data_IF_659030703832
#
_entry.id   IF_659030703832
#
_cell.length_a   1.000
_cell.length_b   1.000
_cell.length_c   1.000
_cell.angle_alpha   90.00
_cell.angle_beta   90.00
_cell.angle_gamma   90.00
#
_symmetry.space_group_name_H-M   'P 1'
#
loop_
_entity.id
_entity.type
_entity.pdbx_description
1 polymer ?
#
# COMPACT_ATOMS: atom_id res chain seq x y z
N UNK A 1 -7.14 -38.63 35.43
CA UNK A 1 -7.04 -37.98 34.05
C UNK A 1 -8.46 -38.48 33.55
N UNK A 2 -9.70 -37.93 33.63
CA UNK A 2 -10.76 -37.96 33.59
C UNK A 2 -11.01 -37.90 31.48
N UNK A 3 -12.15 -39.05 30.89
CA UNK A 3 -12.05 -39.20 29.90
C UNK A 3 -12.35 -38.16 29.50
N UNK A 4 -13.30 -36.60 29.77
CA UNK A 4 -13.48 -35.62 29.59
C UNK A 4 -12.26 -34.49 29.01
N UNK A 5 -10.94 -34.63 29.70
CA UNK A 5 -9.85 -34.16 29.38
C UNK A 5 -9.17 -34.97 28.12
N UNK A 6 -9.61 -35.50 27.82
CA UNK A 6 -8.80 -36.25 26.48
C UNK A 6 -9.65 -35.81 25.32
N UNK A 7 -10.62 -35.38 25.43
CA UNK A 7 -11.57 -34.81 24.34
C UNK A 7 -11.91 -33.10 24.30
N UNK A 8 -11.25 -32.94 25.36
CA UNK A 8 -11.34 -31.03 25.43
C UNK A 8 -9.83 -30.45 25.27
N UNK A 9 -10.02 -29.82 23.98
CA UNK A 9 -8.92 -29.04 22.87
C UNK A 9 -8.48 -28.20 24.22
N UNK A 10 -7.42 -28.13 25.17
CA UNK A 10 -6.77 -27.22 25.78
C UNK A 10 -6.49 -26.03 25.11
N UNK A 11 -7.66 -25.04 25.12
CA UNK A 11 -8.01 -23.45 24.64
C UNK A 11 -7.79 -23.08 25.44
N UNK A 12 -6.63 -21.64 25.64
CA UNK A 12 -7.01 -20.23 27.00
C UNK A 12 -6.28 -19.57 25.68
N UNK A 13 -7.92 -18.41 25.52
CA UNK A 13 -7.63 -17.29 25.18
C UNK A 13 -7.40 -16.08 26.03
N UNK A 14 -6.28 -15.52 25.63
CA UNK A 14 -5.92 -14.26 26.33
C UNK A 14 -6.99 -13.15 26.50
N UNK A 15 -7.27 -12.90 28.17
CA UNK A 15 -8.28 -12.30 29.11
C UNK A 15 -7.50 -10.70 29.39
N UNK A 16 -7.08 -10.37 28.81
CA UNK A 16 -5.83 -8.94 28.63
C UNK A 16 -6.05 -8.33 27.30
N UNK A 17 -6.85 -7.03 27.46
CA UNK A 17 -7.08 -5.78 27.04
C UNK A 17 -6.23 -6.04 25.66
N UNK A 18 -4.73 -5.58 26.04
CA UNK A 18 -3.77 -5.29 25.12
C UNK A 18 -3.63 -6.21 23.93
N UNK A 19 -3.63 -7.47 24.50
CA UNK A 19 -3.28 -8.67 23.77
C UNK A 19 -4.51 -8.63 22.91
N UNK A 20 -5.75 -8.82 23.07
CA UNK A 20 -6.56 -8.89 22.28
C UNK A 20 -7.20 -7.66 21.28
N UNK A 21 -6.64 -6.49 21.80
CA UNK A 21 -6.41 -5.12 20.73
C UNK A 21 -5.72 -5.36 20.12
N UNK A 22 -4.28 -6.14 19.88
CA UNK A 22 -2.92 -6.04 19.13
C UNK A 22 -3.42 -7.18 18.10
N UNK A 23 -4.30 -8.14 18.61
CA UNK A 23 -4.54 -8.84 17.69
C UNK A 23 -5.81 -8.86 16.98
N UNK A 24 -6.82 -7.99 17.31
CA UNK A 24 -7.72 -7.15 16.72
C UNK A 24 -7.20 -6.56 15.09
N UNK A 25 -6.21 -5.67 16.14
CA UNK A 25 -5.28 -4.57 14.57
C UNK A 25 -4.96 -5.41 13.82
N UNK A 26 -4.12 -6.50 13.81
CA UNK A 26 -3.31 -7.18 13.02
C UNK A 26 -4.34 -7.66 12.13
N UNK A 27 -5.77 -8.59 12.93
CA UNK A 27 -6.61 -9.41 12.03
C UNK A 27 -7.20 -7.78 10.90
N UNK A 28 -7.68 -6.96 11.60
CA UNK A 28 -8.47 -5.83 10.85
C UNK A 28 -7.37 -5.39 9.56
N UNK A 29 -5.70 -5.54 9.84
CA UNK A 29 -4.82 -5.24 8.65
C UNK A 29 -4.86 -6.16 7.93
N UNK A 30 -4.78 -7.69 7.84
CA UNK A 30 -4.97 -8.25 7.35
C UNK A 30 -6.08 -8.79 6.43
N UNK A 31 -7.62 -8.29 6.89
CA UNK A 31 -8.56 -8.66 6.23
C UNK A 31 -8.50 -7.18 4.89
N UNK A 32 -8.40 -6.14 5.28
CA UNK A 32 -8.42 -4.86 4.99
C UNK A 32 -7.11 -4.91 3.89
N UNK A 33 -6.24 -5.52 3.78
CA UNK A 33 -4.70 -5.50 3.13
C UNK A 33 -5.21 -6.43 2.13
N UNK A 34 -5.69 -7.58 1.78
CA UNK A 34 -6.48 -8.72 1.22
C UNK A 34 -7.24 -7.59 0.21
N UNK A 35 -7.95 -7.07 0.71
CA UNK A 35 -8.94 -6.31 0.12
C UNK A 35 -8.40 -5.30 -0.50
N UNK A 36 -7.37 -4.54 -0.21
CA UNK A 36 -6.91 -3.86 -0.87
C UNK A 36 -5.96 -4.43 -1.89
N UNK A 37 -4.91 -5.05 -1.89
CA UNK A 37 -4.19 -5.17 -2.60
C UNK A 37 -4.75 -6.46 -3.54
N UNK A 38 -5.74 -6.70 -3.59
CA UNK A 38 -6.67 -7.92 -4.28
C UNK A 38 -7.21 -6.84 -5.06
N UNK A 39 -7.95 -5.66 -4.30
CA UNK A 39 -8.43 -4.64 -5.81
C UNK A 39 -7.43 -4.26 -6.90
N UNK A 40 -5.86 -3.70 -6.42
CA UNK A 40 -5.26 -3.80 -6.79
C UNK A 40 -4.35 -4.26 -8.01
N UNK A 41 -4.64 -6.04 -7.78
CA UNK A 41 -4.68 -6.55 -8.47
C UNK A 41 -5.63 -6.76 -9.84
N UNK A 42 -6.28 -7.03 -9.19
CA UNK A 42 -7.63 -7.29 -10.34
C UNK A 42 -7.31 -5.90 -10.91
N UNK A 43 -7.33 -4.68 -10.64
CA UNK A 43 -7.06 -3.83 -11.73
C UNK A 43 -6.36 -3.84 -12.74
N UNK A 44 -5.19 -4.25 -12.35
CA UNK A 44 -3.85 -4.12 -12.95
C UNK A 44 -4.26 -5.46 -14.17
N UNK A 45 -4.60 -6.84 -13.42
CA UNK A 45 -4.34 -8.06 -14.40
C UNK A 45 -5.47 -8.12 -14.90
N UNK A 46 -6.69 -7.60 -14.81
CA UNK A 46 -8.05 -8.47 -15.26
C UNK A 46 -8.87 -7.38 -15.86
N UNK A 47 -9.22 -6.02 -15.01
CA UNK A 47 -9.84 -4.77 -15.91
C UNK A 47 -9.05 -4.33 -16.54
N UNK A 48 -7.99 -3.61 -16.57
CA UNK A 48 -7.18 -2.70 -18.14
C UNK A 48 -7.28 -3.70 -18.70
N UNK A 49 -6.94 -5.40 -18.89
CA UNK A 49 -6.98 -6.30 -20.42
C UNK A 49 -8.83 -6.35 -20.69
N UNK A 50 -9.60 -6.68 -19.99
CA UNK A 50 -10.62 -6.25 -20.02
C UNK A 50 -11.25 -5.30 -20.53
N UNK A 51 -10.78 -4.06 -20.25
CA UNK A 51 -10.91 -2.86 -20.74
C UNK A 51 -10.46 -2.39 -22.31
N UNK A 52 -9.64 -3.01 -22.81
CA UNK A 52 -9.39 -2.86 -24.21
C UNK A 52 -10.06 -3.93 -25.06
N UNK A 53 -10.61 -4.66 -25.04
CA UNK A 53 -11.43 -5.70 -25.17
C UNK A 53 -13.04 -4.92 -25.85
N UNK A 54 -13.47 -4.19 -25.11
CA UNK A 54 -14.99 -3.31 -25.11
C UNK A 54 -15.10 -2.70 -25.83
N UNK A 55 -16.11 -2.63 -26.27
CA UNK A 55 -16.41 -1.75 -27.73
C UNK A 55 -17.10 -0.24 -26.59
N UNK A 56 -16.81 1.22 -27.40
CA UNK A 56 -17.24 2.29 -27.03
C UNK A 56 -18.27 2.62 -26.10
N UNK A 57 -19.70 1.67 -26.90
CA UNK A 57 -20.57 1.48 -26.42
C UNK A 57 -20.93 0.61 -24.59
N UNK A 58 -20.28 -0.52 -25.06
CA UNK A 58 -20.47 -1.20 -23.53
C UNK A 58 -19.68 -0.66 -22.64
N UNK A 59 -18.72 -0.13 -23.16
CA UNK A 59 -17.67 0.60 -21.96
C UNK A 59 -17.86 1.75 -21.22
N UNK A 60 -18.88 2.44 -22.08
CA UNK A 60 -20.06 3.67 -21.30
C UNK A 60 -20.42 3.03 -20.29
N UNK A 61 -21.76 1.73 -20.66
CA UNK A 61 -22.13 0.99 -19.52
C UNK A 61 -21.70 0.84 -18.88
N UNK A 62 -21.09 0.03 -18.63
CA UNK A 62 -19.80 -0.93 -17.58
C UNK A 62 -19.00 -0.26 -16.86
N UNK A 63 -18.27 0.79 -17.38
CA UNK A 63 -17.15 1.51 -16.53
C UNK A 63 -17.77 2.14 -15.80
N UNK A 64 -18.25 3.38 -15.85
CA UNK A 64 -18.81 4.09 -14.41
C UNK A 64 -19.45 3.49 -13.05
N UNK A 65 -20.47 2.21 -13.41
CA UNK A 65 -20.68 1.83 -12.55
C UNK A 65 -20.52 0.14 -11.80
N UNK A 66 -19.38 -0.10 -12.47
CA UNK A 66 -17.97 -0.88 -11.89
C UNK A 66 -16.89 -0.04 -11.15
N UNK A 67 -16.35 1.15 -11.53
CA UNK A 67 -15.16 1.36 -11.15
C UNK A 67 -15.34 2.30 -10.10
N UNK A 68 -16.67 3.22 -9.76
CA UNK A 68 -17.08 3.62 -8.57
C UNK A 68 -17.58 3.18 -7.70
N UNK A 69 -17.64 1.95 -7.48
CA UNK A 69 -17.55 1.03 -6.39
C UNK A 69 -16.34 0.11 -5.58
N UNK A 70 -15.76 -0.45 -6.97
CA UNK A 70 -14.35 -1.28 -7.04
C UNK A 70 -13.21 0.20 -6.22
N UNK A 71 -13.34 1.42 -7.03
CA UNK A 71 -12.49 2.69 -6.15
C UNK A 71 -12.78 3.19 -4.46
N UNK A 72 -14.29 2.50 -4.77
CA UNK A 72 -14.74 3.03 -3.25
C UNK A 72 -13.71 2.25 -2.15
N UNK A 73 -14.54 0.64 -2.21
CA UNK A 73 -13.38 -0.22 -1.37
C UNK A 73 -11.70 -0.31 -1.62
N UNK A 74 -11.44 0.02 -2.62
CA UNK A 74 -9.80 -0.27 -2.60
C UNK A 74 -9.27 1.28 -2.08
N UNK A 75 -10.04 2.57 -2.00
CA UNK A 75 -9.75 3.85 -1.26
C UNK A 75 -9.53 3.32 0.04
N UNK A 76 -11.03 3.02 0.80
CA UNK A 76 -11.06 2.80 2.31
C UNK A 76 -10.19 1.55 2.43
N UNK A 77 -10.04 0.17 1.99
CA UNK A 77 -9.48 -0.94 2.97
C UNK A 77 -7.71 -0.47 3.00
N UNK A 78 -7.33 0.65 1.76
CA UNK A 78 -6.05 1.25 1.31
C UNK A 78 -5.93 1.81 3.59
N UNK A 79 -6.89 2.65 3.67
CA UNK A 79 -6.45 3.79 4.57
C UNK A 79 -6.40 2.85 5.73
N UNK A 80 -7.48 1.60 5.82
CA UNK A 80 -7.79 0.85 7.27
C UNK A 80 -6.91 0.16 7.04
N UNK A 81 -5.91 -0.31 6.32
CA UNK A 81 -5.02 -1.17 6.19
C UNK A 81 -3.46 -0.61 6.92
N UNK A 82 -3.47 0.56 6.30
CA UNK A 82 -2.27 1.37 6.94
C UNK A 82 -2.42 1.98 8.54
N UNK A 83 -3.44 2.63 8.19
CA UNK A 83 -3.90 2.94 9.93
C UNK A 83 -3.77 1.55 11.12
N UNK A 84 -4.11 0.55 10.74
CA UNK A 84 -4.23 -0.88 11.58
C UNK A 84 -2.55 -0.82 11.88
N UNK A 85 -2.16 -1.01 10.60
CA UNK A 85 -0.51 -1.33 10.58
C UNK A 85 0.11 0.03 11.17
N UNK A 86 0.11 0.62 11.47
CA UNK A 86 0.64 1.83 12.05
C UNK A 86 0.65 1.82 13.24
N UNK A 87 -1.10 1.69 13.78
CA UNK A 87 -1.00 2.00 15.08
C UNK A 87 -0.26 0.01 16.08
N UNK A 88 -0.64 -0.90 15.28
CA UNK A 88 0.44 -2.28 15.30
C UNK A 88 1.55 -1.94 15.67
N UNK A 89 2.62 -1.48 14.33
CA UNK A 89 3.76 -1.59 14.33
C UNK A 89 4.10 -0.46 15.11
N UNK A 90 3.84 0.77 15.55
CA UNK A 90 3.92 2.01 16.71
C UNK A 90 4.12 1.21 17.99
N UNK A 91 3.25 0.22 18.44
CA UNK A 91 3.41 -0.58 19.34
C UNK A 91 4.25 -1.54 19.93
N UNK A 92 4.96 -2.11 18.35
CA UNK A 92 6.21 -2.62 18.46
C UNK A 92 7.30 -2.01 18.90
N UNK A 93 7.69 -0.93 18.16
CA UNK A 93 8.86 0.07 18.17
C UNK A 93 8.82 0.74 19.40
N UNK A 94 7.67 0.73 20.35
CA UNK A 94 7.55 1.50 21.64
C UNK A 94 7.78 0.37 22.63
N UNK A 95 7.57 -0.91 22.35
CA UNK A 95 7.82 -1.89 22.97
C UNK A 95 9.42 -2.11 23.25
N UNK A 96 9.90 -2.33 21.69
CA UNK A 96 11.43 -2.43 21.18
C UNK A 96 12.23 -1.21 22.12
N UNK A 97 11.97 -0.05 21.85
CA UNK A 97 12.38 1.25 22.30
C UNK A 97 12.37 1.23 23.87
N UNK A 98 11.53 1.25 24.56
CA UNK A 98 11.29 0.46 25.82
C UNK A 98 12.68 0.17 26.35
N UNK A 99 12.35 -1.53 25.92
CA UNK A 99 13.24 -2.39 26.31
C UNK A 99 14.53 -2.03 26.16
N UNK A 100 15.17 -1.22 25.23
CA UNK A 100 16.68 -0.98 24.74
C UNK A 100 16.76 0.61 25.83
N UNK A 101 16.15 0.80 26.80
CA UNK A 101 15.98 2.42 27.23
C UNK A 101 16.50 3.66 26.37
N UNK A 102 15.49 3.62 25.07
CA UNK A 102 15.35 4.51 24.18
C UNK A 102 13.52 5.02 24.26
N UNK A 103 13.52 5.69 22.94
CA UNK A 103 12.37 6.33 22.71
C UNK A 103 12.18 6.01 21.13
N UNK A 104 10.61 5.59 20.81
CA UNK A 104 9.99 5.40 19.66
C UNK A 104 10.42 6.50 18.67
N UNK A 105 10.78 7.85 18.84
CA UNK A 105 10.27 8.96 18.16
C UNK A 105 11.39 9.09 16.91
N UNK A 106 12.74 8.49 16.75
CA UNK A 106 13.65 8.94 15.57
C UNK A 106 12.78 7.76 14.64
N UNK A 107 12.40 6.46 15.18
CA UNK A 107 11.91 5.61 14.28
C UNK A 107 10.63 6.32 13.55
N UNK A 108 9.43 6.70 14.08
CA UNK A 108 8.37 7.30 13.45
C UNK A 108 8.65 8.64 12.84
N UNK A 109 9.57 9.24 13.46
CA UNK A 109 10.04 10.06 13.02
C UNK A 109 10.80 9.92 11.08
N UNK A 110 11.81 9.50 11.56
CA UNK A 110 12.50 8.48 9.90
C UNK A 110 11.62 8.20 9.19
N UNK A 111 10.61 7.73 9.80
CA UNK A 111 9.82 6.35 8.74
C UNK A 111 8.83 7.71 8.16
N UNK A 112 7.86 8.27 8.89
CA UNK A 112 7.15 9.58 8.02
C UNK A 112 7.94 10.41 7.05
N UNK A 113 8.77 10.99 7.33
CA UNK A 113 9.85 11.65 6.70
C UNK A 113 10.53 11.25 5.68
N UNK A 114 11.18 9.71 5.24
CA UNK A 114 11.52 9.47 4.01
C UNK A 114 10.96 8.80 3.57
N UNK A 115 9.79 8.11 3.84
CA UNK A 115 8.79 7.31 2.73
C UNK A 115 7.47 8.44 2.48
N UNK A 116 7.54 9.61 2.69
CA UNK A 116 6.80 10.55 2.49
C UNK A 116 8.00 11.56 1.05
N UNK A 117 9.02 11.87 1.65
CA UNK A 117 9.78 12.44 0.44
C UNK A 117 9.98 11.55 -0.47
N UNK A 118 10.20 10.31 -0.54
CA UNK A 118 10.43 9.15 -1.56
C UNK A 118 9.23 8.80 -2.07
N UNK A 119 7.56 9.32 -1.97
CA UNK A 119 6.70 9.14 -2.29
C UNK A 119 6.77 10.42 -3.66
N UNK A 120 6.97 11.43 -2.83
CA UNK A 120 7.15 12.33 -3.33
C UNK A 120 8.29 12.93 -4.75
N UNK A 121 9.28 12.17 -4.57
CA UNK A 121 10.52 12.20 -5.88
C UNK A 121 9.95 11.07 -6.70
N UNK A 122 9.26 10.02 -6.44
CA UNK A 122 8.79 9.08 -7.11
C UNK A 122 7.13 9.40 -7.97
N UNK A 123 6.27 10.39 -7.57
CA UNK A 123 5.06 11.01 -7.69
C UNK A 123 5.71 11.76 -9.05
N UNK A 124 6.48 12.59 -8.92
CA UNK A 124 7.58 13.58 -9.86
C UNK A 124 7.70 12.74 -10.88
N UNK A 125 8.97 11.59 -10.73
CA UNK A 125 9.03 10.51 -11.93
C UNK A 125 7.53 10.28 -12.91
N UNK A 126 6.06 10.26 -12.18
CA UNK A 126 5.38 9.93 -13.19
C UNK A 126 4.88 11.15 -13.58
N UNK A 127 4.99 12.21 -13.23
CA UNK A 127 4.70 13.05 -14.52
C UNK A 127 5.24 13.23 -15.88
N UNK A 128 4.72 13.25 -16.96
CA UNK A 128 5.21 13.26 -18.01
C UNK A 128 6.15 14.06 -18.59
N UNK A 129 7.42 13.53 -18.43
CA UNK A 129 8.55 13.76 -19.24
C UNK A 129 8.37 13.89 -20.87
N UNK A 130 9.76 14.21 -20.87
CA UNK A 130 9.91 13.58 -22.27
C UNK A 130 11.82 13.21 -22.06
N UNK A 131 11.58 12.66 -23.26
CA UNK A 131 12.68 11.76 -23.99
C UNK A 131 12.83 10.13 -22.63
N UNK A 132 13.97 9.96 -22.45
CA UNK A 132 14.02 8.55 -21.60
C UNK A 132 13.39 8.18 -20.54
N UNK A 133 12.88 9.40 -19.50
CA UNK A 133 12.28 9.58 -18.50
C UNK A 133 10.44 8.84 -18.70
N UNK A 134 10.24 8.92 -20.26
CA UNK A 134 8.89 8.75 -20.61
C UNK A 134 8.96 7.05 -20.73
N UNK A 135 9.76 6.37 -20.78
CA UNK A 135 10.24 4.81 -20.95
C UNK A 135 10.19 3.93 -19.31
N UNK A 136 8.86 3.20 -19.72
CA UNK A 136 8.29 2.25 -18.35
C UNK A 136 9.69 1.81 -17.97
N UNK A 137 10.75 1.17 -18.35
CA UNK A 137 12.06 0.82 -18.08
C UNK A 137 13.10 1.40 -17.48
N UNK A 138 12.93 2.35 -17.67
CA UNK A 138 13.78 3.68 -16.96
C UNK A 138 13.46 3.93 -15.79
N UNK A 139 11.70 4.25 -15.81
CA UNK A 139 11.16 4.39 -14.59
C UNK A 139 11.30 3.06 -13.54
N UNK A 140 11.35 2.02 -13.93
CA UNK A 140 11.20 0.74 -13.40
C UNK A 140 12.86 0.73 -12.17
N UNK A 141 13.46 1.27 -13.32
CA UNK A 141 15.41 1.18 -12.52
C UNK A 141 15.18 2.39 -11.61
N UNK A 142 14.70 3.38 -12.22
CA UNK A 142 14.70 4.72 -10.86
C UNK A 142 13.83 4.47 -9.62
N UNK A 143 13.13 3.51 -9.61
CA UNK A 143 11.83 3.20 -8.73
C UNK A 143 12.84 2.17 -7.71
N UNK A 144 13.37 1.35 -8.35
CA UNK A 144 14.24 0.38 -7.57
C UNK A 144 15.17 1.01 -6.77
N UNK A 145 16.42 2.11 -7.58
CA UNK A 145 17.50 2.52 -7.04
C UNK A 145 16.52 3.43 -5.94
N UNK A 146 15.86 4.43 -6.07
CA UNK A 146 15.03 5.11 -5.24
C UNK A 146 14.78 4.40 -3.74
N UNK A 147 13.97 3.87 -3.87
CA UNK A 147 13.01 3.14 -2.99
C UNK A 147 14.03 2.02 -1.93
N UNK A 148 15.42 1.65 -2.87
CA UNK A 148 16.49 0.71 -2.21
C UNK A 148 17.44 1.62 -1.05
N UNK A 149 17.50 3.02 -1.74
CA UNK A 149 18.24 3.88 -0.83
C UNK A 149 17.55 4.47 0.12
N UNK A 150 15.70 4.69 -0.06
CA UNK A 150 15.18 4.94 0.90
C UNK A 150 14.94 3.83 1.85
N UNK A 151 15.36 2.42 1.70
CA UNK A 151 15.06 1.56 2.87
C UNK A 151 16.52 1.21 3.36
N UNK A 152 17.65 1.47 3.00
CA UNK A 152 19.02 1.56 3.56
C UNK A 152 19.26 2.79 3.91
N UNK A 153 18.27 3.79 4.04
CA UNK A 153 18.56 5.63 5.23
C UNK A 153 17.35 5.10 6.32
N UNK A 154 16.56 4.17 6.15
CA UNK A 154 15.36 4.19 7.25
C UNK A 154 16.20 3.12 7.73
N UNK A 155 17.03 2.00 7.50
CA UNK A 155 17.80 1.23 8.35
C UNK A 155 19.23 1.80 9.21
N UNK A 156 19.48 2.69 8.22
CA UNK A 156 20.87 3.31 9.15
C UNK A 156 20.65 3.98 10.14
N UNK A 157 19.41 4.89 10.21
CA UNK A 157 18.78 6.08 10.90
C UNK A 157 18.55 5.48 12.20
N UNK A 158 17.93 3.65 11.94
CA UNK A 158 17.18 2.98 13.13
C UNK A 158 18.14 1.79 13.40
N UNK A 159 19.69 2.01 13.39
CA UNK A 159 20.78 0.75 13.94
C UNK A 159 21.15 1.45 15.10
N UNK A 160 20.30 1.52 16.13
CA UNK A 160 20.81 1.81 17.50
C UNK A 160 20.88 0.40 18.51
N UNK A 161 20.64 -0.84 17.96
CA UNK A 161 20.50 -2.04 18.94
C UNK A 161 19.83 -2.34 19.20
N UNK A 162 18.52 -2.01 19.35
CA UNK A 162 16.98 -2.26 20.37
C UNK A 162 16.00 -2.64 19.47
N UNK A 163 16.77 -2.56 17.93
CA UNK A 163 15.45 -2.56 17.15
C UNK A 163 14.98 -4.25 16.81
N UNK A 164 14.17 -4.76 16.73
CA UNK A 164 14.12 -6.09 16.33
C UNK A 164 13.94 -6.31 14.72
N UNK A 165 13.80 -7.43 14.42
CA UNK A 165 13.61 -7.52 12.73
C UNK A 165 12.35 -7.55 12.52
N UNK A 166 11.52 -6.94 13.16
CA UNK A 166 10.04 -6.96 13.51
C UNK A 166 9.85 -5.28 13.05
N UNK A 167 11.01 -4.81 14.03
CA UNK A 167 11.01 -3.09 13.63
C UNK A 167 11.20 -2.73 12.72
N UNK A 168 12.08 -3.31 11.63
CA UNK A 168 12.91 -2.50 10.99
C UNK A 168 12.00 -3.40 9.53
N UNK A 169 11.84 -4.51 9.37
CA UNK A 169 11.25 -5.20 8.35
C UNK A 169 9.88 -4.39 7.83
N UNK A 170 8.89 -4.12 9.03
CA UNK A 170 7.88 -3.95 8.57
C UNK A 170 7.65 -2.18 8.50
N UNK A 171 8.44 -2.14 9.03
CA UNK A 171 9.22 0.00 8.98
C UNK A 171 9.45 -0.31 7.16
N UNK A 172 10.22 -0.78 6.59
CA UNK A 172 10.20 -0.51 5.29
C UNK A 172 8.99 -1.64 4.28
N UNK A 173 8.30 -2.47 4.44
CA UNK A 173 7.07 -2.76 3.94
C UNK A 173 6.42 -1.68 4.44
N UNK A 174 6.01 -1.00 5.25
CA UNK A 174 5.03 -0.54 5.98
C UNK A 174 5.22 0.95 4.98
N UNK A 175 6.22 0.96 5.27
CA UNK A 175 6.85 2.70 4.66
C UNK A 175 6.43 2.16 2.61
N UNK A 176 6.54 1.13 2.33
CA UNK A 176 6.22 1.08 1.09
C UNK A 176 4.73 0.88 1.07
N UNK A 177 3.80 0.47 1.64
CA UNK A 177 2.22 0.69 1.68
C UNK A 177 2.16 2.26 2.23
N UNK A 178 2.61 2.75 3.14
CA UNK A 178 2.08 4.27 2.88
C UNK A 178 2.43 5.08 1.72
N UNK A 179 3.64 4.94 0.90
CA UNK A 179 3.38 5.44 -0.39
C UNK A 179 2.50 4.88 -1.14
N UNK A 180 1.76 4.07 -1.13
CA UNK A 180 1.15 3.25 -1.96
C UNK A 180 -0.48 3.80 -1.62
N UNK A 181 -0.24 4.31 -0.28
CA UNK A 181 -2.13 4.65 0.44
C UNK A 181 -2.09 5.82 -0.37
N UNK A 182 -0.81 6.68 -0.23
CA UNK A 182 -0.59 8.04 -0.80
C UNK A 182 -0.96 8.29 -2.45
N UNK A 183 -0.76 7.58 -2.91
CA UNK A 183 -0.89 6.56 -4.26
C UNK A 183 -2.31 6.79 -4.78
N UNK A 184 -3.20 5.89 -3.69
CA UNK A 184 -4.35 5.74 -4.08
C UNK A 184 -5.42 7.02 -3.49
N UNK A 185 -5.19 7.41 -2.17
CA UNK A 185 -6.04 8.40 -2.17
C UNK A 185 -5.73 10.19 -2.91
N UNK A 186 -4.25 10.57 -3.38
CA UNK A 186 -3.50 11.70 -3.43
C UNK A 186 -3.49 11.30 -4.85
N UNK A 187 -3.84 10.51 -6.06
CA UNK A 187 -3.47 10.33 -7.31
C UNK A 187 -4.40 9.41 -7.93
N UNK A 188 -4.30 8.32 -7.62
CA UNK A 188 -5.57 7.45 -8.35
C UNK A 188 -7.22 7.85 -8.32
N UNK A 189 -7.44 8.36 -7.31
CA UNK A 189 -8.69 8.24 -6.76
C UNK A 189 -9.09 9.37 -7.08
N UNK A 190 -8.52 10.95 -7.02
CA UNK A 190 -8.42 12.05 -7.66
C UNK A 190 -8.64 12.25 -9.10
N UNK A 191 -8.06 11.29 -9.78
CA UNK A 191 -7.49 10.98 -11.54
C UNK A 191 -9.10 10.44 -12.12
N UNK A 192 -9.00 9.05 -11.17
CA UNK A 192 -10.31 8.20 -11.72
C UNK A 192 -11.46 8.80 -11.59
N UNK A 193 -11.90 9.42 -10.31
CA UNK A 193 -12.86 10.49 -10.43
C UNK A 193 -13.56 11.14 -11.55
N UNK A 194 -12.20 11.97 -11.68
CA UNK A 194 -12.78 12.91 -13.01
C UNK A 194 -12.90 12.40 -14.18
N UNK A 195 -12.08 11.14 -14.92
CA UNK A 195 -12.45 10.40 -15.51
C UNK A 195 -13.65 9.58 -15.88
N UNK A 196 -13.94 9.28 -14.63
CA UNK A 196 -15.34 8.49 -15.01
C UNK A 196 -16.36 9.65 -15.01
N UNK A 197 -16.42 10.90 -14.29
CA UNK A 197 -17.65 11.89 -14.74
C UNK A 197 -17.58 12.45 -15.81
N UNK A 198 -16.28 12.10 -16.73
CA UNK A 198 -16.16 13.07 -18.11
C UNK A 198 -16.44 11.75 -19.17
N UNK A 199 -16.32 10.39 -19.13
CA UNK A 199 -16.74 9.53 -19.47
C UNK A 199 -18.36 9.45 -19.56
N UNK A 200 -19.40 9.90 -18.19
CA UNK A 200 -20.17 9.87 -18.45
C UNK A 200 -21.00 10.88 -18.82
N UNK A 201 -20.63 11.94 -18.96
CA UNK A 201 -20.82 13.22 -19.68
C UNK A 201 -20.71 13.18 -20.97
N UNK A 202 -19.51 12.14 -21.22
CA UNK A 202 -19.89 12.18 -23.36
C UNK A 202 -20.29 10.98 -23.57
N UNK A 203 -20.79 10.18 -22.87
CA UNK A 203 -22.00 8.90 -22.80
C UNK A 203 -23.13 9.34 -22.65
N UNK A 204 -23.86 10.16 -22.05
CA UNK A 204 -25.07 10.63 -21.91
C UNK A 204 -25.49 12.28 -22.85
N UNK A 205 -24.27 13.06 -23.16
CA UNK A 205 -24.07 14.21 -24.06
C UNK A 205 -23.67 14.38 -25.04
N UNK A 206 -22.90 13.52 -25.57
CA UNK A 206 -21.84 13.59 -26.58
C UNK A 206 -20.86 14.36 -25.84
N UNK A 207 -20.90 15.01 -24.78
CA UNK A 207 -19.29 16.40 -24.54
C UNK A 207 -18.27 15.97 -24.79
N UNK A 208 -17.42 16.52 -25.23
CA UNK A 208 -16.05 15.98 -25.93
C UNK A 208 -15.31 16.07 -24.60
N UNK A 209 -14.45 14.71 -24.72
CA UNK A 209 -13.32 14.58 -23.70
C UNK A 209 -12.00 15.94 -23.50
N UNK A 210 -12.02 16.40 -22.61
CA UNK A 210 -10.98 17.56 -21.84
C UNK A 210 -9.39 17.02 -22.72
N UNK A 211 -8.72 18.15 -23.22
CA UNK A 211 -7.56 17.34 -23.89
C UNK A 211 -6.48 16.97 -22.44
N UNK A 212 -6.32 16.90 -21.22
CA UNK A 212 -5.76 16.91 -20.27
C UNK A 212 -6.45 15.29 -19.70
N UNK A 213 -7.47 14.89 -19.90
CA UNK A 213 -7.56 13.51 -19.84
C UNK A 213 -7.11 12.26 -20.34
N UNK A 214 -5.95 12.37 -21.45
CA UNK A 214 -5.13 11.67 -21.91
C UNK A 214 -4.26 11.22 -20.70
N UNK A 215 -3.25 12.43 -20.54
CA UNK A 215 -2.58 12.64 -19.34
C UNK A 215 -2.56 12.19 -18.24
N UNK A 216 -4.26 12.38 -17.79
CA UNK A 216 -4.38 12.26 -16.68
C UNK A 216 -4.55 10.34 -16.12
N UNK A 217 -4.72 9.96 -17.22
CA UNK A 217 -5.19 8.37 -17.60
C UNK A 217 -4.29 7.47 -17.51
N UNK A 218 -2.97 8.63 -18.05
CA UNK A 218 -1.71 7.91 -17.85
C UNK A 218 -1.18 7.69 -16.62
N UNK A 219 -1.43 9.36 -16.04
CA UNK A 219 -0.49 9.00 -14.38
C UNK A 219 -1.29 7.57 -13.55
N UNK A 220 -2.76 8.00 -13.74
CA UNK A 220 -3.22 6.51 -12.91
C UNK A 220 -2.83 5.38 -13.05
N UNK A 221 -3.07 5.45 -14.56
CA UNK A 221 -1.95 4.18 -15.26
C UNK A 221 -0.93 3.37 -14.42
N UNK A 222 -0.29 4.54 -14.82
CA UNK A 222 1.55 3.82 -14.42
C UNK A 222 1.63 4.14 -12.84
N UNK A 223 0.72 5.14 -12.08
CA UNK A 223 0.54 5.17 -10.33
C UNK A 223 0.11 3.49 -10.11
N UNK A 224 -0.60 3.30 -10.45
CA UNK A 224 -1.37 1.78 -10.25
C UNK A 224 -0.52 0.63 -10.75
N UNK A 225 0.27 0.49 -11.74
CA UNK A 225 1.12 -0.50 -12.12
C UNK A 225 2.64 -0.15 -11.00
N UNK A 226 2.86 0.85 -10.95
CA UNK A 226 4.04 1.13 -9.72
C UNK A 226 3.63 0.22 -8.61
N UNK A 227 2.50 0.64 -7.89
CA UNK A 227 1.79 0.32 -6.69
C UNK A 227 1.61 -1.19 -7.11
N UNK A 228 1.45 -1.72 -8.33
CA UNK A 228 1.37 -3.24 -8.13
C UNK A 228 2.55 -4.13 -7.96
N UNK A 229 3.10 -3.05 -8.47
CA UNK A 229 5.25 -4.12 -8.20
C UNK A 229 5.27 -3.77 -7.11
N UNK A 230 5.35 -2.49 -6.56
CA UNK A 230 5.71 -2.17 -4.62
C UNK A 230 4.73 -3.26 -4.15
N UNK A 231 3.56 -3.50 -4.09
CA UNK A 231 3.21 -4.70 -3.20
C UNK A 231 3.72 -5.95 -3.20
N UNK A 232 4.40 -6.36 -4.34
CA UNK A 232 5.40 -7.71 -3.56
C UNK A 232 6.28 -7.39 -3.18
N UNK A 233 7.03 -6.23 -3.57
CA UNK A 233 8.17 -6.48 -2.05
C UNK A 233 7.70 -6.07 -0.44
N UNK A 234 6.31 -5.06 -0.80
CA UNK A 234 5.79 -4.97 0.62
C UNK A 234 5.12 -6.27 1.39
N UNK A 235 5.18 -7.02 0.77
CA UNK A 235 4.23 -8.41 1.12
C UNK A 235 5.29 -9.41 1.47
N UNK A 236 6.79 -9.54 1.02
CA UNK A 236 7.84 -10.22 1.04
C UNK A 236 8.29 -8.98 2.52
N UNK A 237 7.99 -7.67 2.71
CA UNK A 237 8.83 -7.01 4.04
C UNK A 237 7.94 -7.27 5.34
N UNK A 238 6.40 -7.70 4.77
CA UNK A 238 5.24 -7.89 6.01
C UNK A 238 5.58 -9.68 6.63
N UNK A 239 6.02 -10.31 5.15
CA UNK A 239 5.84 -11.80 5.56
C UNK A 239 7.70 -12.17 6.64
N UNK A 240 8.43 -11.50 6.27
CA UNK A 240 9.88 -11.57 6.59
C UNK A 240 9.93 -11.16 7.83
N UNK A 241 9.30 -9.68 8.51
CA UNK A 241 9.16 -9.41 9.62
C UNK A 241 9.22 -10.11 10.68
N UNK A 242 8.42 -11.28 10.55
CA UNK A 242 8.36 -12.63 11.71
C UNK A 242 8.86 -13.88 11.24
N UNK A 243 9.13 -14.54 10.05
CA UNK A 243 10.04 -15.49 9.37
C UNK A 243 11.24 -15.66 8.75
N UNK A 244 11.83 -14.18 8.74
CA UNK A 244 13.02 -14.23 8.15
C UNK A 244 13.91 -13.11 9.14
N UNK A 245 14.61 -13.42 9.99
CA UNK A 245 15.20 -12.77 10.89
C UNK A 245 16.77 -12.16 9.81
N UNK A 246 16.66 -11.02 9.09
CA UNK A 246 17.31 -10.79 8.24
C UNK A 246 17.74 -9.44 9.15
N UNK A 247 17.00 -8.37 9.79
CA UNK A 247 17.45 -7.70 10.70
C UNK A 247 17.71 -7.61 11.77
N UNK A 248 18.19 -6.61 12.39
CA UNK A 248 18.51 -6.92 14.26
C UNK A 248 19.83 -7.61 14.62
N UNK A 249 20.26 -7.20 15.64
CA UNK A 249 21.43 -7.82 16.44
C UNK A 249 21.08 -7.95 17.78
#
# INVERSE_FOLDING_TARGET
>A
MTLMTFFSPSISVPTDFQTNLLMLLRWTHFVAGIMWIGLLYFFNLVNVPLMKELDPVTKGKVMPSLMLRALWWFRMSAAVTVLAGLIYWGSIVASDARNGGSTSGTAMASFFVIWTITWGILYALLLPGKGLLDQGWVLAILYTIIVSHSAYLFLKLNHHGWESNRVLAIGIGGGIGWMMLLNVWGVIWRIQKRLIAWTKANAENGAPMPEQAKRMARIAFLTSRASAVLSIFLLFFMGAASHYPMFGG
#
